data_IF_562046374422
#
_entry.id   IF_562046374422
#
_cell.length_a   1.000
_cell.length_b   1.000
_cell.length_c   1.000
_cell.angle_alpha   90.00
_cell.angle_beta   90.00
_cell.angle_gamma   90.00
#
_symmetry.space_group_name_H-M   'P 1'
#
loop_
_entity.id
_entity.type
_entity.pdbx_description
1 polymer ?
#
# COMPACT_ATOMS: atom_id res chain seq x y z
N UNK A 1 21.58 24.78 21.58
CA UNK A 1 19.75 25.30 21.23
C UNK A 1 19.53 24.00 22.32
N UNK A 2 18.16 24.60 22.70
CA UNK A 2 17.62 23.67 23.91
C UNK A 2 17.04 22.53 23.56
N UNK A 3 16.77 21.70 23.91
CA UNK A 3 16.28 20.02 23.59
C UNK A 3 15.07 20.38 23.66
N UNK A 4 14.62 20.04 22.00
CA UNK A 4 13.31 19.70 21.77
C UNK A 4 12.87 18.50 22.07
N UNK A 5 11.38 18.85 23.03
CA UNK A 5 10.70 17.38 23.22
C UNK A 5 9.56 16.59 21.93
N UNK A 6 9.91 16.03 21.70
CA UNK A 6 8.75 15.37 20.66
C UNK A 6 8.03 14.08 21.10
N UNK A 7 6.79 14.06 21.60
CA UNK A 7 6.07 13.12 21.57
C UNK A 7 4.96 12.63 20.45
N UNK A 8 5.07 11.08 20.09
CA UNK A 8 4.36 10.62 19.24
C UNK A 8 3.04 9.92 19.92
N UNK A 9 1.92 9.72 19.65
CA UNK A 9 0.48 9.01 20.56
C UNK A 9 -0.14 8.55 19.23
N UNK A 10 -1.06 7.64 20.15
CA UNK A 10 -2.23 6.94 19.52
C UNK A 10 -1.63 5.30 18.87
N UNK A 11 -2.72 4.69 18.16
CA UNK A 11 -2.69 3.72 17.70
C UNK A 11 -1.31 3.16 17.52
N UNK A 12 -1.00 1.81 18.52
CA UNK A 12 0.27 1.48 18.76
C UNK A 12 1.38 1.13 17.54
N UNK A 13 0.53 0.78 16.38
CA UNK A 13 1.15 0.10 15.13
C UNK A 13 1.65 1.87 14.39
N UNK A 14 0.84 2.68 14.31
CA UNK A 14 1.40 3.96 13.88
C UNK A 14 2.48 4.67 14.52
N UNK A 15 1.98 4.46 15.92
CA UNK A 15 3.28 5.44 16.89
C UNK A 15 4.39 4.28 16.54
N UNK A 16 4.54 3.04 16.69
CA UNK A 16 6.07 2.42 16.42
C UNK A 16 6.29 2.72 15.28
N UNK A 17 5.79 2.72 14.11
CA UNK A 17 6.45 3.20 12.39
C UNK A 17 6.64 4.46 12.69
N UNK A 18 6.24 5.54 12.93
CA UNK A 18 6.76 7.02 13.18
C UNK A 18 7.82 6.55 14.35
N UNK A 19 7.56 6.49 15.14
CA UNK A 19 8.54 6.66 16.45
C UNK A 19 9.87 5.86 15.96
N UNK A 20 10.27 4.81 15.29
CA UNK A 20 11.47 3.85 14.49
C UNK A 20 11.65 4.71 13.93
N UNK A 21 11.19 5.42 12.76
CA UNK A 21 11.43 5.95 11.66
C UNK A 21 12.26 7.80 12.29
N UNK A 22 11.80 8.35 13.37
CA UNK A 22 12.10 9.18 13.64
C UNK A 22 13.03 9.05 14.59
N UNK A 23 13.43 7.85 15.55
CA UNK A 23 14.04 7.28 16.28
C UNK A 23 15.63 6.96 16.02
N UNK A 24 15.58 6.73 14.37
CA UNK A 24 16.58 6.59 13.66
C UNK A 24 17.18 7.33 12.93
N UNK A 25 16.33 8.26 12.12
CA UNK A 25 16.79 9.09 11.24
C UNK A 25 16.90 10.77 11.23
N UNK A 26 16.08 10.52 12.78
CA UNK A 26 15.73 12.35 13.16
C UNK A 26 16.31 12.57 14.49
N UNK A 27 16.55 11.40 15.00
CA UNK A 27 17.03 11.87 16.53
C UNK A 27 18.75 12.13 16.64
N UNK A 28 18.85 13.11 17.74
CA UNK A 28 20.09 13.79 17.21
C UNK A 28 20.72 14.29 18.74
N UNK A 29 21.65 14.95 19.12
CA UNK A 29 21.56 15.58 20.40
C UNK A 29 21.02 16.27 20.92
N UNK A 30 19.83 17.11 20.67
CA UNK A 30 18.76 18.13 21.18
C UNK A 30 17.68 18.06 20.81
N UNK A 31 17.44 16.16 20.80
CA UNK A 31 16.10 16.03 20.87
C UNK A 31 15.77 14.76 21.54
N UNK A 32 14.37 14.85 22.73
CA UNK A 32 14.16 14.02 22.67
C UNK A 32 12.70 13.45 22.50
N UNK A 33 12.98 12.28 22.76
CA UNK A 33 11.68 11.66 21.61
C UNK A 33 11.31 10.77 22.64
N UNK A 34 9.96 10.87 23.21
CA UNK A 34 8.93 9.95 23.65
C UNK A 34 7.21 9.43 22.58
N UNK A 35 7.37 7.95 22.86
CA UNK A 35 6.46 7.35 22.38
C UNK A 35 5.20 6.79 23.14
N UNK A 36 3.90 6.81 22.96
CA UNK A 36 2.74 6.51 23.53
C UNK A 36 2.28 6.04 23.25
N UNK A 37 2.37 4.68 22.67
CA UNK A 37 1.24 3.83 21.92
C UNK A 37 0.16 3.13 22.79
N UNK A 38 -1.08 3.26 22.53
CA UNK A 38 -2.32 2.62 22.54
C UNK A 38 -1.97 1.34 23.09
N UNK A 39 -3.09 0.60 23.76
CA UNK A 39 -2.81 -0.44 23.92
C UNK A 39 -2.79 -1.27 22.74
N UNK A 40 -1.99 -2.62 23.13
CA UNK A 40 -1.90 -3.69 21.63
C UNK A 40 -3.22 -4.65 21.50
N UNK A 41 -4.10 -4.84 22.81
CA UNK A 41 -4.98 -5.20 22.57
C UNK A 41 -5.92 -5.11 21.14
N UNK A 42 -5.53 -3.72 21.03
CA UNK A 42 -7.00 -3.34 19.28
C UNK A 42 -6.01 -3.43 18.17
N UNK A 43 -4.99 -4.09 18.50
CA UNK A 43 -4.38 -4.77 17.07
C UNK A 43 -5.14 -5.97 16.61
N UNK A 44 -5.43 -5.81 14.80
CA UNK A 44 -5.38 -7.86 14.34
C UNK A 44 -4.08 -8.33 14.37
N UNK A 45 -5.18 -9.34 14.39
CA UNK A 45 -3.69 -10.91 14.26
C UNK A 45 -2.66 -10.60 13.59
N UNK A 46 -3.03 -10.50 12.04
CA UNK A 46 -2.23 -9.73 10.89
C UNK A 46 -2.10 -8.23 10.52
N UNK A 47 -1.25 -7.60 9.77
CA UNK A 47 -1.11 -6.36 9.14
C UNK A 47 -0.27 -6.98 8.13
N UNK A 48 -1.02 -6.02 7.32
CA UNK A 48 -0.48 -5.88 5.44
C UNK A 48 0.81 -5.07 5.79
N UNK A 49 2.30 -5.55 5.08
CA UNK A 49 3.11 -4.50 4.83
C UNK A 49 2.91 -5.02 3.61
N UNK A 50 2.85 -3.30 2.26
CA UNK A 50 3.00 -3.59 1.13
C UNK A 50 4.44 -3.86 0.39
N UNK A 51 4.54 -3.92 -0.88
CA UNK A 51 5.80 -4.16 -1.41
C UNK A 51 6.72 -3.14 -1.01
N UNK A 52 5.90 -1.82 -1.17
CA UNK A 52 7.05 -0.47 -0.66
C UNK A 52 7.57 0.00 0.57
N UNK A 53 6.34 -1.25 1.58
CA UNK A 53 7.27 -0.85 3.39
C UNK A 53 8.23 -2.12 3.44
N UNK A 54 8.67 -2.81 2.83
CA UNK A 54 9.55 -3.79 3.12
C UNK A 54 10.96 -3.17 3.14
N UNK A 55 11.27 -2.08 1.72
CA UNK A 55 12.00 -0.78 1.64
C UNK A 55 11.94 0.25 2.91
N UNK A 56 11.07 0.55 3.15
CA UNK A 56 11.28 1.17 5.00
C UNK A 56 11.89 0.54 6.12
N UNK A 57 11.31 -1.28 5.92
CA UNK A 57 11.60 -1.94 7.46
C UNK A 57 12.95 -2.05 6.96
N UNK A 58 13.78 -2.10 6.17
CA UNK A 58 15.27 -2.45 5.91
C UNK A 58 15.71 -1.59 6.37
N UNK A 59 15.25 0.10 5.49
CA UNK A 59 15.62 1.12 6.07
C UNK A 59 16.28 1.78 7.48
N UNK A 60 14.90 1.07 8.81
CA UNK A 60 15.00 1.16 10.17
C UNK A 60 16.20 -0.02 10.70
N UNK A 61 16.54 -0.83 9.90
CA UNK A 61 17.59 -2.10 10.02
C UNK A 61 16.51 -3.30 10.23
N UNK A 62 15.13 -3.52 9.82
CA UNK A 62 14.71 -4.43 9.99
C UNK A 62 14.51 -5.18 8.55
N UNK A 63 15.58 -6.05 8.68
CA UNK A 63 15.49 -6.89 7.16
C UNK A 63 14.71 -8.26 7.36
N UNK A 64 14.42 -8.71 5.98
CA UNK A 64 13.55 -9.92 5.85
C UNK A 64 13.61 -11.10 6.37
N UNK A 65 14.91 -11.57 7.00
CA UNK A 65 15.30 -13.00 8.11
C UNK A 65 14.49 -12.18 9.67
N UNK A 66 14.98 -11.11 9.98
CA UNK A 66 14.30 -10.39 11.36
C UNK A 66 12.65 -10.55 11.47
N UNK A 67 11.96 -9.90 10.45
CA UNK A 67 10.87 -10.24 9.89
C UNK A 67 9.84 -11.60 10.16
N UNK A 68 11.09 -12.34 9.06
CA UNK A 68 10.42 -14.11 9.29
C UNK A 68 10.40 -14.50 10.84
N UNK A 69 11.73 -14.02 11.52
CA UNK A 69 12.24 -14.74 12.68
C UNK A 69 11.13 -14.37 14.20
N UNK A 70 10.99 -12.72 13.77
CA UNK A 70 10.23 -12.21 14.90
C UNK A 70 8.84 -11.93 15.06
N UNK A 71 8.44 -11.54 13.37
CA UNK A 71 6.64 -11.39 13.14
C UNK A 71 5.78 -12.28 12.73
N UNK A 72 6.31 -13.81 11.96
CA UNK A 72 6.27 -14.52 11.39
C UNK A 72 5.85 -14.36 9.76
N UNK A 73 6.70 -13.24 9.55
CA UNK A 73 6.10 -13.31 7.97
C UNK A 73 5.87 -14.37 7.20
N UNK A 74 4.74 -13.83 6.19
CA UNK A 74 4.17 -14.73 5.28
C UNK A 74 4.27 -13.26 3.91
N UNK A 75 4.09 -14.51 2.48
CA UNK A 75 4.50 -13.77 1.17
C UNK A 75 2.52 -13.08 1.23
N UNK A 76 2.56 -11.67 0.75
CA UNK A 76 0.72 -11.82 -0.09
C UNK A 76 1.60 -10.82 -1.34
N UNK A 77 0.79 -11.66 -2.19
CA UNK A 77 0.94 -11.20 -3.40
C UNK A 77 -0.56 -10.21 -3.93
N UNK A 78 -1.56 -10.95 -3.56
CA UNK A 78 -3.11 -9.76 -4.09
C UNK A 78 -4.20 -9.85 -2.78
N UNK A 79 -3.72 -9.35 -1.88
CA UNK A 79 -4.46 -9.35 -0.38
C UNK A 79 -6.25 -8.66 -1.30
N UNK A 80 -7.19 -9.55 -0.12
CA UNK A 80 -8.30 -9.22 -0.54
C UNK A 80 -9.23 -7.99 0.53
N UNK A 81 -9.56 -7.22 -0.57
CA UNK A 81 -10.93 -6.26 -0.08
C UNK A 81 -12.07 -6.27 0.02
N UNK A 82 -12.79 -5.82 1.29
CA UNK A 82 -14.47 -5.87 1.03
C UNK A 82 -14.64 -4.85 -0.19
N UNK A 83 -15.78 -5.45 -1.16
CA UNK A 83 -16.46 -4.21 -1.73
C UNK A 83 -17.87 -4.93 -2.03
N UNK A 84 -18.28 -3.65 -2.68
CA UNK A 84 -20.41 -3.86 -2.96
C UNK A 84 -20.47 -4.55 -3.49
N UNK A 85 -19.40 -5.28 -4.54
CA UNK A 85 -19.40 -6.47 -5.46
C UNK A 85 -19.21 -7.79 -4.65
N UNK A 86 -18.83 -7.65 -3.62
CA UNK A 86 -17.87 -9.06 -2.78
C UNK A 86 -16.21 -8.80 -2.64
N UNK A 87 -15.98 -9.85 -1.83
CA UNK A 87 -14.19 -9.71 -1.93
C UNK A 87 -13.51 -9.43 -3.22
N UNK A 88 -12.75 -8.25 -3.31
CA UNK A 88 -11.65 -8.13 -4.73
C UNK A 88 -10.22 -8.59 -4.18
N UNK A 89 -9.42 -9.15 -4.54
CA UNK A 89 -8.43 -9.41 -4.71
C UNK A 89 -7.59 -8.73 -5.70
N UNK A 90 -6.59 -7.49 -5.17
CA UNK A 90 -5.81 -6.72 -5.72
C UNK A 90 -4.20 -7.31 -6.02
N UNK A 91 -3.86 -7.87 -7.06
CA UNK A 91 -2.41 -7.92 -6.81
C UNK A 91 -1.34 -6.93 -6.95
N UNK A 92 -0.11 -7.11 -6.46
CA UNK A 92 0.65 -6.09 -6.41
C UNK A 92 1.89 -6.13 -7.44
N UNK A 93 1.53 -7.11 -8.63
CA UNK A 93 2.10 -7.60 -9.79
C UNK A 93 1.27 -7.70 -11.14
N UNK A 94 1.72 -7.30 -12.08
CA UNK A 94 1.12 -7.10 -13.40
C UNK A 94 -0.08 -8.02 -13.79
N UNK A 95 -0.50 -8.16 -14.38
CA UNK A 95 -1.74 -9.12 -15.10
C UNK A 95 -1.36 -8.82 -16.57
N UNK A 96 -1.19 -10.59 -16.65
CA UNK A 96 -0.18 -10.32 -17.83
C UNK A 96 1.06 -9.91 -18.48
N UNK A 97 1.45 -9.88 -19.75
CA UNK A 97 2.82 -9.02 -20.13
C UNK A 97 2.20 -7.82 -20.97
N UNK A 98 2.72 -6.67 -20.78
CA UNK A 98 2.69 -5.67 -21.72
C UNK A 98 3.56 -5.63 -22.37
N UNK A 99 3.53 -5.22 -23.97
CA UNK A 99 4.75 -5.50 -24.98
C UNK A 99 4.14 -3.87 -25.68
N UNK A 100 5.70 -3.80 -26.02
CA UNK A 100 5.67 -2.30 -26.81
C UNK A 100 4.67 -0.93 -26.49
N UNK A 101 5.07 -0.65 -25.46
CA UNK A 101 4.19 0.48 -24.70
C UNK A 101 2.91 0.14 -24.81
N UNK A 102 2.07 -0.77 -25.37
CA UNK A 102 0.48 -1.49 -25.10
C UNK A 102 0.53 -2.20 -23.67
N UNK A 103 -0.66 -1.65 -23.29
CA UNK A 103 -1.02 -2.78 -21.78
C UNK A 103 -1.36 -3.95 -22.08
N UNK A 104 -1.43 -5.26 -21.41
CA UNK A 104 -1.81 -6.32 -21.18
C UNK A 104 -3.42 -6.31 -21.66
N UNK A 105 -4.03 -5.66 -21.23
CA UNK A 105 -5.56 -6.07 -21.20
C UNK A 105 -6.08 -5.55 -22.68
N UNK A 106 -5.76 -4.56 -23.29
CA UNK A 106 -5.47 -4.33 -24.71
C UNK A 106 -5.07 -5.05 -25.58
N UNK A 107 -4.32 -6.51 -25.35
CA UNK A 107 -3.84 -7.41 -25.99
C UNK A 107 -5.35 -8.52 -25.60
N UNK A 108 -5.49 -8.74 -24.75
CA UNK A 108 -6.37 -9.71 -23.89
C UNK A 108 -8.02 -9.08 -24.44
N UNK A 109 -8.09 -7.81 -24.68
CA UNK A 109 -9.31 -7.64 -25.41
C UNK A 109 -9.84 -7.98 -26.95
N UNK A 110 -8.70 -7.47 -27.68
CA UNK A 110 -8.55 -8.17 -29.05
C UNK A 110 -8.44 -9.68 -29.05
N UNK A 111 -7.69 -10.28 -28.29
CA UNK A 111 -8.01 -12.10 -28.17
C UNK A 111 -9.51 -12.13 -27.90
N UNK A 112 -9.80 -11.67 -26.69
CA UNK A 112 -11.23 -12.12 -26.44
C UNK A 112 -12.63 -12.15 -27.52
N UNK A 113 -12.41 -10.62 -28.48
CA UNK A 113 -13.13 -10.21 -29.49
C UNK A 113 -12.83 -11.47 -30.23
N UNK A 114 -11.75 -11.77 -31.12
CA UNK A 114 -11.33 -13.01 -31.70
C UNK A 114 -11.91 -14.24 -31.38
N UNK A 115 -12.05 -14.54 -30.15
CA UNK A 115 -12.35 -15.73 -29.61
C UNK A 115 -12.39 -15.88 -28.28
N UNK A 116 -13.44 -16.53 -27.51
CA UNK A 116 -13.54 -15.68 -25.85
C UNK A 116 -12.10 -16.61 -25.23
N UNK A 117 -11.73 -15.91 -24.10
CA UNK A 117 -10.48 -16.26 -23.68
C UNK A 117 -11.45 -16.34 -22.12
N UNK A 118 -10.18 -17.20 -21.28
CA UNK A 118 -10.22 -16.37 -19.62
C UNK A 118 -10.79 -15.56 -19.36
N UNK A 119 -11.49 -15.09 -17.74
CA UNK A 119 -11.29 -13.90 -17.41
C UNK A 119 -10.10 -13.21 -17.45
N UNK A 120 -10.17 -12.01 -17.47
CA UNK A 120 -8.49 -11.30 -17.41
C UNK A 120 -7.70 -11.53 -15.78
N UNK A 121 -8.37 -11.58 -15.07
CA UNK A 121 -7.29 -11.54 -14.21
C UNK A 121 -6.82 -13.30 -13.36
N UNK A 122 -7.51 -13.72 -14.63
CA UNK A 122 -6.67 -15.43 -14.31
C UNK A 122 -5.35 -15.25 -14.93
N UNK A 123 -5.02 -14.26 -15.53
CA UNK A 123 -3.34 -13.92 -16.08
C UNK A 123 -2.73 -13.61 -15.19
N UNK A 124 -2.62 -13.35 -13.73
CA UNK A 124 -2.08 -12.56 -13.14
C UNK A 124 -1.67 -13.48 -11.65
N UNK A 125 -0.15 -13.68 -12.14
CA UNK A 125 0.20 -14.58 -11.59
C UNK A 125 0.31 -14.53 -10.00
N UNK A 126 -0.04 -12.71 -9.70
CA UNK A 126 0.20 -12.70 -8.05
C UNK A 126 -1.59 -13.20 -7.49
N UNK A 127 -2.50 -13.28 -8.08
CA UNK A 127 -3.58 -14.12 -7.52
C UNK A 127 -3.64 -15.39 -7.77
N UNK A 128 -3.22 -15.82 -8.72
CA UNK A 128 -2.68 -17.42 -8.30
C UNK A 128 -2.14 -17.77 -7.42
N UNK A 129 -1.13 -17.36 -6.90
CA UNK A 129 -0.20 -17.35 -5.54
C UNK A 129 -0.76 -17.30 -4.34
N UNK A 130 -1.59 -16.06 -4.22
CA UNK A 130 -2.53 -15.61 -3.18
C UNK A 130 -3.15 -16.93 -2.69
N UNK A 131 -3.56 -17.22 -4.07
CA UNK A 131 -5.01 -18.38 -3.96
C UNK A 131 -4.12 -19.71 -3.53
N UNK A 132 -2.61 -19.83 -3.46
CA UNK A 132 -2.01 -20.61 -3.04
C UNK A 132 -1.48 -21.50 -1.36
N UNK A 133 -2.08 -22.61 -0.72
CA UNK A 133 -1.71 -22.68 0.49
C UNK A 133 0.13 -23.15 0.81
N UNK A 134 0.44 -23.23 -0.61
CA UNK A 134 1.99 -23.73 -0.32
C UNK A 134 3.05 -22.53 -1.40
N UNK A 135 3.17 -21.50 -0.43
CA UNK A 135 4.40 -20.59 -1.26
C UNK A 135 5.47 -21.03 -1.13
N UNK A 136 6.16 -20.89 -1.85
CA UNK A 136 8.20 -21.09 -1.73
C UNK A 136 8.17 -19.97 -0.25
N UNK A 137 9.55 -20.46 -0.08
CA UNK A 137 9.95 -19.64 1.02
C UNK A 137 10.60 -18.19 0.97
N UNK A 138 10.15 -17.10 1.81
CA UNK A 138 10.09 -15.98 1.33
C UNK A 138 11.69 -15.65 0.96
N UNK A 139 12.79 -16.39 0.89
CA UNK A 139 14.20 -16.23 0.44
C UNK A 139 14.12 -16.48 -0.80
N UNK A 140 13.32 -17.46 -1.14
CA UNK A 140 13.38 -17.72 -2.87
C UNK A 140 12.82 -16.79 -3.70
N UNK A 141 11.40 -16.51 -2.77
CA UNK A 141 10.71 -15.34 -3.65
C UNK A 141 11.19 -13.91 -3.50
N UNK A 142 11.97 -13.83 -2.83
CA UNK A 142 12.31 -12.62 -3.05
C UNK A 142 13.62 -12.24 -4.33
N UNK A 143 14.17 -13.35 -4.65
CA UNK A 143 15.18 -13.64 -5.81
C UNK A 143 14.17 -13.62 -7.04
N UNK A 144 13.45 -14.47 -7.34
CA UNK A 144 12.46 -14.78 -8.58
C UNK A 144 10.91 -14.47 -8.83
N UNK A 145 10.46 -14.05 -7.67
CA UNK A 145 8.67 -13.93 -7.26
C UNK A 145 8.18 -12.42 -8.12
N UNK A 146 7.06 -12.51 -8.98
CA UNK A 146 6.79 -11.05 -8.89
C UNK A 146 6.69 -10.81 -7.30
N UNK A 147 6.11 -8.81 -7.91
CA UNK A 147 6.08 -8.37 -6.26
C UNK A 147 4.98 -8.62 -5.44
N UNK A 148 5.30 -8.52 -4.17
CA UNK A 148 5.10 -9.30 -3.13
C UNK A 148 4.89 -8.43 -1.93
N UNK A 149 3.96 -8.21 -1.16
CA UNK A 149 3.98 -7.96 0.20
C UNK A 149 4.52 -8.56 1.11
N UNK A 150 4.05 -8.60 2.76
CA UNK A 150 4.38 -9.55 3.85
C UNK A 150 2.69 -9.34 4.38
N UNK A 151 2.45 -10.44 4.83
CA UNK A 151 1.37 -10.58 6.44
C UNK A 151 2.47 -11.02 7.76
N UNK A 152 1.82 -10.05 8.52
CA UNK A 152 2.93 -10.38 9.39
C UNK A 152 2.12 -10.10 10.88
N UNK A 153 2.80 -10.74 11.79
CA UNK A 153 1.97 -10.88 13.56
C UNK A 153 1.39 -9.49 13.89
N UNK A 154 1.19 -9.05 14.01
CA UNK A 154 0.65 -7.51 14.61
C UNK A 154 1.32 -7.06 15.63
N UNK A 155 1.10 -7.50 16.92
CA UNK A 155 1.90 -7.84 18.01
C UNK A 155 3.35 -7.58 18.31
N UNK A 156 3.76 -9.02 17.47
CA UNK A 156 4.87 -9.41 17.74
C UNK A 156 5.96 -8.29 16.75
N UNK A 157 5.74 -7.64 15.93
CA UNK A 157 5.71 -6.46 14.82
C UNK A 157 6.12 -5.42 15.63
N UNK A 158 5.33 -4.96 16.41
CA UNK A 158 5.01 -3.50 17.23
C UNK A 158 5.88 -3.81 18.33
N UNK A 159 6.19 -4.41 18.86
CA UNK A 159 7.02 -4.93 19.96
C UNK A 159 7.73 -4.71 19.58
N UNK A 160 8.70 -5.40 18.67
CA UNK A 160 10.06 -5.39 17.68
C UNK A 160 10.45 -4.19 17.24
N UNK A 161 9.36 -3.70 16.84
CA UNK A 161 9.97 -2.17 16.07
C UNK A 161 9.71 -1.02 17.08
N UNK A 162 9.03 -0.90 18.43
CA UNK A 162 9.17 -0.30 19.62
C UNK A 162 10.47 -0.40 20.12
N UNK A 163 10.54 -1.77 20.36
CA UNK A 163 12.33 -2.11 21.11
C UNK A 163 13.68 -1.55 20.16
N UNK A 164 13.28 -1.49 19.15
CA UNK A 164 14.25 -0.76 18.02
C UNK A 164 14.25 0.48 18.63
N UNK A 165 13.24 1.45 18.60
CA UNK A 165 12.77 2.92 18.92
C UNK A 165 13.55 3.14 20.17
N UNK A 166 13.31 2.12 20.71
CA UNK A 166 14.04 2.39 22.63
C UNK A 166 15.56 1.92 22.36
N UNK A 167 16.44 0.86 21.67
CA UNK A 167 17.39 0.84 21.28
C UNK A 167 18.04 2.16 21.02
N UNK A 168 17.32 2.58 20.32
CA UNK A 168 18.14 4.02 19.82
C UNK A 168 18.05 5.49 20.82
N UNK A 169 17.14 5.39 21.58
CA UNK A 169 17.41 6.13 22.64
C UNK A 169 15.70 6.67 22.96
N UNK A 170 14.35 6.45 22.24
CA UNK A 170 13.23 6.55 22.31
C UNK A 170 13.02 6.44 23.67
N UNK A 171 12.34 7.27 24.11
CA UNK A 171 11.39 6.79 25.20
C UNK A 171 10.12 6.36 25.54
N UNK A 172 9.82 5.19 25.37
CA UNK A 172 8.35 4.45 25.22
C UNK A 172 7.88 4.11 26.99
N UNK A 173 6.11 4.89 26.25
CA UNK A 173 5.67 4.76 27.89
C UNK A 173 4.31 4.37 27.01
N UNK A 174 3.28 3.64 28.27
CA UNK A 174 2.12 4.17 28.34
C UNK A 174 1.11 4.89 28.57
N UNK A 175 0.15 4.90 26.88
CA UNK A 175 -0.65 5.92 26.92
C UNK A 175 -1.54 6.45 28.14
N UNK A 176 -1.46 5.85 29.14
CA UNK A 176 -2.11 6.27 30.44
C UNK A 176 -1.31 6.95 31.20
N UNK A 177 -0.30 6.84 30.97
CA UNK A 177 0.48 7.57 32.24
C UNK A 177 1.37 9.10 31.60
N UNK A 178 1.42 9.36 32.72
CA UNK A 178 1.67 11.32 32.49
C UNK A 178 2.52 11.34 31.12
N UNK A 179 2.06 12.07 30.10
CA UNK A 179 3.13 11.96 29.14
C UNK A 179 3.82 13.41 28.93
N UNK A 180 4.73 14.14 28.68
CA UNK A 180 5.51 15.36 28.93
C UNK A 180 4.59 16.16 28.34
N UNK A 181 5.27 17.49 28.75
CA UNK A 181 5.00 18.53 27.94
C UNK A 181 6.14 18.53 26.59
N UNK A 182 4.94 18.72 25.73
CA UNK A 182 6.05 18.11 23.74
C UNK A 182 5.98 19.61 23.49
N UNK A 183 7.20 20.11 22.70
CA UNK A 183 7.31 21.06 21.62
C UNK A 183 6.54 20.96 20.41
N UNK A 184 6.50 19.24 19.88
CA UNK A 184 5.96 18.93 19.26
C UNK A 184 5.20 17.96 19.38
N UNK A 185 3.91 17.81 19.00
CA UNK A 185 2.81 16.52 19.20
C UNK A 185 2.54 16.08 18.17
N UNK A 186 3.08 14.72 17.39
CA UNK A 186 2.16 13.54 16.47
C UNK A 186 1.43 13.15 16.75
N UNK A 187 0.19 13.52 16.61
CA UNK A 187 -1.23 12.42 16.63
C UNK A 187 -1.19 11.74 15.96
N UNK A 188 -0.86 10.07 16.00
CA UNK A 188 -1.27 8.94 15.33
C UNK A 188 -2.64 8.20 15.28
N UNK A 189 -3.28 9.07 16.13
CA UNK A 189 -4.72 8.77 16.33
C UNK A 189 -5.43 9.15 14.51
N UNK A 190 -4.68 10.04 14.05
CA UNK A 190 -5.29 11.39 13.16
C UNK A 190 -6.86 11.68 13.01
N UNK A 191 -6.55 12.62 11.82
CA UNK A 191 -7.97 13.17 11.34
C UNK A 191 -7.98 12.96 9.95
N UNK A 192 -9.57 13.13 9.42
CA UNK A 192 -9.83 13.44 7.99
C UNK A 192 -9.50 14.26 7.46
N UNK A 193 -8.70 14.68 7.84
CA UNK A 193 -7.80 16.41 7.52
C UNK A 193 -6.86 16.62 7.90
N UNK A 194 -5.95 15.76 7.03
CA UNK A 194 -4.63 15.99 8.23
C UNK A 194 -3.74 17.53 7.76
N UNK A 195 -3.25 17.48 9.12
CA UNK A 195 -2.20 18.87 8.87
C UNK A 195 -1.48 19.47 9.95
N UNK A 196 -0.19 20.28 9.92
CA UNK A 196 0.61 20.37 10.57
C UNK A 196 0.52 22.03 11.37
N UNK A 197 0.40 22.19 12.26
CA UNK A 197 0.58 23.41 13.12
C UNK A 197 1.83 23.26 13.98
N UNK A 198 1.43 24.55 15.07
CA UNK A 198 2.04 24.86 15.76
C UNK A 198 2.14 23.77 16.96
N UNK A 199 3.11 23.15 17.21
CA UNK A 199 3.27 21.87 18.56
C UNK A 199 2.68 21.22 18.33
N UNK A 200 2.12 21.02 16.99
CA UNK A 200 1.10 19.77 16.44
C UNK A 200 1.25 19.30 15.07
N UNK A 201 0.87 18.16 14.91
CA UNK A 201 1.75 17.44 13.28
C UNK A 201 0.23 15.99 13.93
N UNK A 202 -0.86 16.47 12.49
CA UNK A 202 -1.80 15.33 12.96
C UNK A 202 -1.90 14.56 11.45
N UNK A 203 -2.07 13.22 11.65
CA UNK A 203 -1.84 12.29 10.19
C UNK A 203 -2.78 12.23 9.54
N UNK A 204 -3.09 11.74 8.49
CA UNK A 204 -4.74 11.33 7.72
C UNK A 204 -5.17 10.19 9.05
N UNK A 205 -6.55 9.83 9.08
CA UNK A 205 -6.98 8.77 9.97
C UNK A 205 -7.13 7.29 9.38
N UNK A 206 -7.34 6.78 10.32
CA UNK A 206 -6.91 5.15 9.53
C UNK A 206 -8.05 4.94 8.37
N UNK A 207 -7.87 4.20 7.55
CA UNK A 207 -8.38 3.96 6.64
C UNK A 207 -9.01 1.92 6.71
N UNK A 208 -10.40 1.90 5.70
CA UNK A 208 -10.80 0.98 5.83
C UNK A 208 -9.61 -0.19 4.87
N UNK A 209 -8.85 -0.36 4.39
CA UNK A 209 -8.30 -0.76 3.45
C UNK A 209 -7.00 -1.37 4.04
N UNK A 210 -6.53 -3.07 4.02
CA UNK A 210 -5.42 -3.23 4.56
C UNK A 210 -4.53 -2.68 4.21
N UNK A 211 -3.34 -2.74 5.35
CA UNK A 211 -1.92 -2.23 4.62
C UNK A 211 -1.75 -0.74 4.35
N UNK A 212 -3.04 0.35 4.53
CA UNK A 212 -3.10 1.53 4.35
C UNK A 212 -2.42 2.35 5.84
N UNK A 213 -2.67 2.02 6.63
CA UNK A 213 -2.52 2.26 8.05
C UNK A 213 -1.08 2.55 8.14
N UNK A 214 -0.35 1.70 7.39
CA UNK A 214 0.93 1.72 6.93
C UNK A 214 1.59 2.94 6.72
N UNK A 215 1.28 2.44 5.00
CA UNK A 215 1.21 3.72 4.27
C UNK A 215 1.71 5.00 4.64
N UNK A 216 0.52 5.41 5.06
CA UNK A 216 0.30 6.78 5.69
C UNK A 216 0.59 7.20 6.56
N UNK A 217 1.10 6.96 7.37
CA UNK A 217 2.26 6.42 8.36
C UNK A 217 3.45 6.93 8.33
N UNK A 218 4.23 6.14 7.20
CA UNK A 218 5.55 5.99 6.53
C UNK A 218 5.75 7.59 5.69
N UNK A 219 4.33 7.96 4.65
CA UNK A 219 4.87 8.84 3.77
C UNK A 219 4.45 10.12 4.83
N UNK A 220 3.76 10.26 5.94
CA UNK A 220 3.25 11.21 6.58
C UNK A 220 4.86 11.47 7.62
N UNK A 221 5.59 10.71 7.93
CA UNK A 221 6.80 11.15 8.80
C UNK A 221 7.89 11.72 8.03
N UNK A 222 7.70 10.93 6.05
CA UNK A 222 8.70 11.18 5.56
C UNK A 222 8.41 12.73 4.93
N UNK A 223 7.67 12.58 4.21
CA UNK A 223 6.96 14.17 3.93
C UNK A 223 7.49 15.25 5.49
N UNK A 224 6.97 15.01 6.96
CA UNK A 224 7.38 15.51 7.93
C UNK A 224 8.95 15.66 7.81
N UNK A 225 9.65 14.65 8.15
CA UNK A 225 11.23 14.90 7.93
C UNK A 225 12.04 15.70 6.84
N UNK A 226 11.19 15.64 5.26
CA UNK A 226 11.59 16.18 4.66
C UNK A 226 11.46 17.44 4.55
N UNK A 227 10.28 17.83 4.91
CA UNK A 227 9.90 19.79 5.01
C UNK A 227 10.44 20.19 6.17
N UNK A 228 10.57 19.28 7.16
CA UNK A 228 11.09 19.78 8.59
C UNK A 228 12.95 20.50 8.71
N UNK A 229 12.76 22.02 8.48
CA UNK A 229 14.54 22.54 7.99
C UNK A 229 14.36 23.05 10.17
N UNK A 230 12.94 23.63 10.54
CA UNK A 230 12.94 24.28 12.04
C UNK A 230 11.70 23.71 12.36
N UNK A 231 11.58 23.31 14.01
CA UNK A 231 10.68 23.07 14.59
C UNK A 231 9.43 24.62 14.84
N UNK A 232 10.02 25.86 15.00
CA UNK A 232 9.44 26.85 15.48
C UNK A 232 9.02 28.02 14.34
N UNK A 233 9.57 27.76 13.06
CA UNK A 233 9.47 28.58 11.73
C UNK A 233 9.40 27.97 10.52
N UNK A 234 8.10 27.35 10.70
CA UNK A 234 7.09 26.14 9.87
C UNK A 234 6.10 26.10 8.64
N UNK A 235 6.08 27.89 8.58
CA UNK A 235 4.44 27.94 8.04
C UNK A 235 4.55 27.62 6.92
N UNK A 236 5.59 27.54 5.92
CA UNK A 236 5.13 27.31 4.50
C UNK A 236 5.43 25.99 3.95
N UNK A 237 6.12 25.01 5.01
CA UNK A 237 6.38 23.87 5.12
C UNK A 237 5.45 22.91 5.34
N UNK A 238 4.44 23.57 6.29
CA UNK A 238 3.10 23.34 7.10
C UNK A 238 2.28 23.04 5.93
N UNK A 239 1.99 24.01 5.18
CA UNK A 239 1.76 24.71 3.97
C UNK A 239 1.50 23.18 2.79
N UNK A 240 2.50 22.94 2.61
CA UNK A 240 2.69 22.49 1.96
C UNK A 240 2.84 20.71 2.62
N UNK A 241 3.17 20.25 3.61
CA UNK A 241 2.88 18.98 4.21
C UNK A 241 1.70 18.96 4.09
N UNK A 242 0.49 20.03 4.45
CA UNK A 242 -0.81 19.75 4.68
C UNK A 242 -1.28 19.55 2.97
N UNK A 243 -0.75 20.24 2.06
CA UNK A 243 -1.43 20.11 0.46
C UNK A 243 -1.37 18.94 0.20
N UNK A 244 -0.25 18.23 0.05
CA UNK A 244 0.64 16.87 0.24
C UNK A 244 -0.10 15.52 1.12
N UNK A 245 -0.44 15.94 2.19
CA UNK A 245 -1.16 15.08 3.02
C UNK A 245 -2.52 14.74 2.52
N UNK A 246 -3.28 16.26 1.72
CA UNK A 246 -4.84 15.95 1.67
C UNK A 246 -4.89 15.70 0.17
N UNK A 247 -3.68 15.25 -0.53
CA UNK A 247 -3.81 14.66 -1.72
C UNK A 247 -3.43 13.10 -1.62
N UNK A 248 -2.96 12.59 -0.92
CA UNK A 248 -2.65 11.32 -0.96
C UNK A 248 -4.26 11.13 -0.34
N UNK A 249 -4.67 11.38 0.91
CA UNK A 249 -6.12 11.23 1.62
C UNK A 249 -7.61 11.10 0.44
N UNK A 250 -7.03 11.95 -0.53
CA UNK A 250 -8.07 12.20 -2.19
C UNK A 250 -7.98 10.79 -2.75
N UNK A 251 -6.35 10.34 -3.28
CA UNK A 251 -6.41 9.43 -3.69
C UNK A 251 -7.00 8.03 -3.20
N UNK A 252 -6.53 7.82 -1.29
CA UNK A 252 -6.96 6.59 -1.23
C UNK A 252 -8.68 6.74 -1.33
N UNK A 253 -9.46 7.70 -0.78
CA UNK A 253 -10.58 7.58 -1.08
C UNK A 253 -11.68 7.48 -2.32
N UNK A 254 -10.87 7.91 -3.31
CA UNK A 254 -11.09 7.96 -4.59
C UNK A 254 -11.30 6.20 -4.95
N UNK A 255 -9.87 5.57 -4.31
CA UNK A 255 -10.30 3.78 -4.06
C UNK A 255 -11.46 2.86 -3.05
N UNK A 256 -11.44 3.70 -2.08
CA UNK A 256 -12.86 3.13 -0.97
C UNK A 256 -14.00 3.79 -1.66
N UNK A 257 -14.11 4.67 -2.83
CA UNK A 257 -15.42 5.20 -3.29
C UNK A 257 -15.21 4.06 -4.20
N UNK A 258 -14.87 3.59 -5.22
CA UNK A 258 -14.88 2.52 -6.10
C UNK A 258 -15.39 1.36 -5.83
N UNK A 259 -14.53 0.84 -4.32
CA UNK A 259 -14.80 -0.52 -3.90
C UNK A 259 -16.71 -0.61 -3.10
N UNK A 260 -16.96 1.02 -2.73
CA UNK A 260 -17.71 0.54 -1.54
C UNK A 260 -19.15 1.25 -2.56
N UNK A 261 -18.94 1.73 -3.54
CA UNK A 261 -20.13 2.43 -4.07
C UNK A 261 -20.64 1.29 -5.09
N UNK A 262 -22.40 1.42 -4.96
CA UNK A 262 -23.54 0.50 -5.79
C UNK A 262 -23.16 0.26 -7.03
N UNK A 263 -23.09 1.72 -7.88
CA UNK A 263 -22.70 2.16 -8.85
C UNK A 263 -21.01 2.79 -9.45
N UNK A 264 -20.22 2.60 -9.54
CA UNK A 264 -19.18 3.51 -9.48
C UNK A 264 -18.99 4.14 -10.42
N UNK A 265 -19.72 3.93 -11.28
CA UNK A 265 -20.30 5.40 -12.40
C UNK A 265 -20.88 6.27 -12.34
N UNK A 266 -21.32 6.28 -11.10
CA UNK A 266 -22.31 7.70 -10.26
C UNK A 266 -21.21 8.46 -9.51
N UNK A 267 -20.14 8.10 -9.48
CA UNK A 267 -19.66 8.65 -7.92
C UNK A 267 -19.32 10.26 -8.58
N UNK A 268 -19.61 10.96 -7.29
CA UNK A 268 -19.55 12.72 -7.29
C UNK A 268 -17.57 13.19 -7.56
N UNK A 269 -16.71 11.80 -7.01
CA UNK A 269 -15.51 12.29 -7.25
C UNK A 269 -14.63 12.43 -8.87
N UNK A 270 -14.19 13.86 -8.77
CA UNK A 270 -13.88 13.72 -10.07
C UNK A 270 -12.76 13.14 -10.46
N UNK A 271 -11.69 13.34 -10.03
CA UNK A 271 -10.40 12.10 -10.41
C UNK A 271 -11.41 10.69 -10.89
N UNK A 272 -12.11 10.04 -9.73
CA UNK A 272 -12.48 8.61 -9.65
C UNK A 272 -13.39 8.72 -11.23
N UNK A 273 -14.65 9.42 -11.33
CA UNK A 273 -15.09 9.13 -12.21
C UNK A 273 -14.41 10.00 -13.58
N UNK A 274 -13.37 10.45 -14.01
CA UNK A 274 -12.63 10.79 -15.27
C UNK A 274 -11.93 8.97 -15.31
N UNK A 275 -11.20 8.39 -14.15
CA UNK A 275 -11.00 7.09 -14.00
C UNK A 275 -11.52 6.13 -14.73
N UNK A 276 -12.71 5.88 -14.04
CA UNK A 276 -13.99 5.17 -14.95
C UNK A 276 -14.28 5.57 -16.22
N UNK A 277 -14.47 6.39 -16.95
CA UNK A 277 -14.98 6.74 -17.83
C UNK A 277 -14.18 6.41 -19.06
N UNK A 278 -12.66 7.10 -18.32
CA UNK A 278 -11.31 6.42 -19.44
C UNK A 278 -11.34 4.88 -19.70
N UNK A 279 -11.39 4.18 -18.34
CA UNK A 279 -11.39 2.98 -18.81
C UNK A 279 -12.47 2.55 -19.29
N UNK A 280 -13.60 2.30 -19.46
CA UNK A 280 -14.93 2.25 -19.43
C UNK A 280 -14.86 2.64 -21.26
N UNK A 281 -14.26 3.88 -21.88
CA UNK A 281 -14.11 4.16 -23.10
C UNK A 281 -13.28 3.55 -23.94
N UNK A 282 -11.79 3.24 -23.40
CA UNK A 282 -10.78 2.45 -23.92
C UNK A 282 -9.67 1.62 -23.21
N UNK A 283 -10.02 1.11 -22.03
CA UNK A 283 -9.19 0.19 -20.99
C UNK A 283 -8.10 1.00 -20.82
N UNK A 284 -7.92 2.47 -20.59
CA UNK A 284 -7.24 2.97 -20.34
C UNK A 284 -6.91 3.40 -18.73
N UNK A 285 -6.15 3.39 -17.76
CA UNK A 285 -6.33 3.64 -16.73
C UNK A 285 -5.31 4.90 -15.92
N UNK A 286 -6.08 6.21 -15.99
CA UNK A 286 -4.55 7.22 -15.85
C UNK A 286 -4.26 7.49 -14.58
N UNK A 287 -2.79 7.41 -14.20
CA UNK A 287 -2.66 7.76 -13.17
C UNK A 287 -2.38 9.26 -12.60
N UNK A 288 -2.95 9.30 -11.04
CA UNK A 288 -2.60 10.56 -10.80
C UNK A 288 -1.34 10.83 -9.69
N UNK A 289 -1.57 12.11 -9.68
CA UNK A 289 -0.53 13.10 -8.56
C UNK A 289 -0.87 12.11 -7.52
N UNK A 290 0.20 11.51 -6.77
CA UNK A 290 0.50 11.14 -5.47
C UNK A 290 -0.53 10.00 -5.41
N UNK A 291 -0.53 9.29 -6.82
CA UNK A 291 -1.21 7.54 -6.86
C UNK A 291 -1.02 6.81 -5.65
N UNK A 292 -1.69 6.34 -5.05
CA UNK A 292 -0.95 5.57 -3.87
C UNK A 292 -1.74 3.75 -4.10
N UNK A 293 -2.32 3.53 -5.08
CA UNK A 293 -3.06 2.08 -5.86
C UNK A 293 -1.82 2.30 -6.94
N UNK A 294 -1.43 1.05 -7.55
CA UNK A 294 -0.71 0.86 -8.86
C UNK A 294 -1.66 0.49 -9.72
N UNK A 295 -1.26 0.56 -11.41
CA UNK A 295 -2.49 0.57 -12.02
C UNK A 295 -2.80 -0.78 -12.12
N UNK A 296 -2.25 -2.67 -12.05
CA UNK A 296 -2.50 -3.87 -11.68
C UNK A 296 -3.60 -3.52 -10.52
N UNK A 297 -3.72 -3.04 -9.60
CA UNK A 297 -4.63 -2.68 -8.58
C UNK A 297 -5.74 -2.05 -8.97
N UNK A 298 -5.43 -1.05 -9.49
CA UNK A 298 -6.72 -0.71 -10.49
C UNK A 298 -7.44 -1.23 -11.37
N UNK A 299 -6.47 -1.69 -12.45
CA UNK A 299 -6.75 -2.67 -12.96
C UNK A 299 -8.40 -3.93 -12.64
N UNK A 300 -7.59 -4.47 -11.50
CA UNK A 300 -8.03 -5.53 -10.40
C UNK A 300 -9.86 -5.02 -9.73
N UNK A 301 -9.53 -3.90 -9.59
CA UNK A 301 -10.53 -3.08 -8.73
C UNK A 301 -11.59 -2.86 -9.86
N UNK A 302 -11.08 -2.16 -10.79
CA UNK A 302 -12.12 -1.69 -11.84
C UNK A 302 -12.80 -2.91 -12.52
N UNK A 303 -11.68 -4.25 -12.67
CA UNK A 303 -12.99 -5.24 -13.64
C UNK A 303 -13.53 -6.13 -12.49
N UNK A 304 -13.38 -6.01 -10.91
CA UNK A 304 -13.49 -7.01 -10.02
C UNK A 304 -15.31 -6.03 -9.98
N UNK A 305 -15.77 -4.96 -9.93
CA UNK A 305 -16.18 -4.05 -10.14
C UNK A 305 -17.74 -3.78 -11.58
N UNK A 306 -17.07 -4.81 -12.16
CA UNK A 306 -17.73 -5.40 -13.18
C UNK A 306 -17.74 -3.62 -14.11
N UNK A 307 -16.89 -2.82 -14.25
CA UNK A 307 -16.62 -2.07 -15.71
C UNK A 307 -15.85 -2.52 -16.39
N UNK A 308 -16.60 -2.06 -17.77
CA UNK A 308 -15.92 -3.02 -18.94
C UNK A 308 -15.27 -2.23 -20.02
N UNK A 309 -14.43 -1.84 -20.59
CA UNK A 309 -13.90 -1.21 -21.77
C UNK A 309 -14.72 -1.86 -22.85
N UNK A 310 -14.91 -0.85 -24.26
CA UNK A 310 -15.62 -0.73 -25.00
C UNK A 310 -14.57 -1.01 -26.02
N UNK A 311 -13.05 -0.27 -26.38
CA UNK A 311 -12.58 -0.92 -27.36
C UNK A 311 -10.97 -0.95 -26.48
N UNK A 312 -10.16 -1.89 -27.20
CA UNK A 312 -9.15 -1.25 -26.92
C UNK A 312 -8.21 -0.60 -28.06
N UNK A 313 -6.68 -0.66 -27.49
CA UNK A 313 -5.76 0.17 -27.97
C UNK A 313 -5.52 -0.33 -29.57
N UNK A 314 -6.14 0.41 -30.64
CA UNK A 314 -5.22 -0.37 -32.29
C UNK A 314 -3.65 -0.41 -32.16
N UNK A 315 -2.71 -0.48 -31.64
CA UNK A 315 -1.18 -0.37 -31.88
C UNK A 315 -1.54 -2.13 -31.11
N UNK A 316 -2.29 -2.58 -30.88
CA UNK A 316 -2.34 -3.78 -30.46
C UNK A 316 -2.52 -5.11 -31.37
N UNK A 317 -2.97 -4.14 -32.86
CA UNK A 317 -3.07 -4.91 -33.80
C UNK A 317 -2.10 -4.98 -34.29
N UNK A 318 -0.89 -4.38 -34.47
CA UNK A 318 0.48 -4.61 -34.89
C UNK A 318 1.06 -6.29 -34.69
N UNK A 319 0.62 -6.72 -33.51
CA UNK A 319 1.13 -8.48 -33.60
C UNK A 319 -0.26 -9.24 -34.49
N UNK A 320 0.70 -10.29 -34.90
CA UNK A 320 -0.05 -11.06 -35.64
C UNK A 320 -1.19 -12.13 -35.52
N UNK A 321 -2.59 -12.31 -35.54
CA UNK A 321 -3.60 -12.63 -34.87
C UNK A 321 -3.11 -13.94 -34.05
N UNK A 322 -2.80 -14.48 -35.33
CA UNK A 322 -1.93 -16.18 -34.73
C UNK A 322 -0.87 -16.32 -33.81
N UNK A 323 -0.14 -15.34 -33.75
CA UNK A 323 1.16 -15.00 -32.52
C UNK A 323 0.51 -14.58 -31.26
N UNK A 324 -0.49 -13.71 -31.29
CA UNK A 324 -1.49 -12.88 -29.76
C UNK A 324 -2.18 -14.02 -29.87
N UNK A 325 -3.32 -14.96 -30.44
CA UNK A 325 -3.82 -16.44 -29.87
C UNK A 325 -2.64 -17.04 -28.99
N UNK A 326 -1.51 -17.73 -29.65
CA UNK A 326 -0.38 -18.21 -28.98
C UNK A 326 0.33 -17.49 -28.00
N UNK A 327 0.27 -16.32 -28.08
CA UNK A 327 1.10 -15.93 -26.69
C UNK A 327 0.27 -15.57 -25.35
N UNK A 328 -1.21 -15.45 -25.85
CA UNK A 328 -2.28 -15.82 -24.89
C UNK A 328 -2.94 -17.07 -23.99
N UNK A 329 -2.62 -17.98 -25.38
CA UNK A 329 -2.55 -19.29 -24.36
C UNK A 329 -1.15 -19.83 -23.61
N UNK A 330 -0.28 -19.21 -24.29
CA UNK A 330 0.77 -19.60 -23.06
C UNK A 330 1.22 -18.76 -21.81
N UNK A 331 0.88 -17.75 -21.70
CA UNK A 331 0.20 -16.90 -20.85
C UNK A 331 -0.62 -17.32 -19.22
N UNK A 332 -1.64 -17.67 -20.63
CA UNK A 332 -2.88 -18.67 -19.63
C UNK A 332 -2.22 -19.75 -18.96
N UNK A 333 -1.28 -20.68 -19.57
CA UNK A 333 -0.93 -21.83 -19.42
C UNK A 333 0.35 -22.03 -18.36
N UNK A 334 1.32 -20.81 -18.49
CA UNK A 334 2.04 -20.53 -17.15
C UNK A 334 1.16 -20.50 -16.29
N UNK A 335 0.37 -19.44 -15.97
CA UNK A 335 -0.53 -19.29 -14.46
C UNK A 335 -0.75 -20.77 -14.00
N UNK A 336 -2.17 -21.42 -14.99
CA UNK A 336 -2.21 -22.50 -14.68
C UNK A 336 -1.21 -23.63 -14.01
N UNK A 337 0.03 -23.69 -14.46
CA UNK A 337 1.29 -24.14 -14.19
C UNK A 337 1.60 -23.98 -12.61
N UNK A 338 1.41 -22.70 -12.64
CA UNK A 338 1.74 -22.07 -11.37
C UNK A 338 0.90 -22.42 -10.43
N UNK A 339 -0.34 -22.41 -10.19
CA UNK A 339 -1.28 -23.84 -9.66
C UNK A 339 -1.18 -25.21 -9.87
N UNK A 340 -1.41 -25.79 -10.32
CA UNK A 340 -0.58 -27.25 -10.71
C UNK A 340 0.64 -28.01 -9.81
N UNK A 341 1.42 -27.03 -10.06
CA UNK A 341 2.65 -27.79 -9.97
C UNK A 341 2.97 -28.21 -8.46
N UNK A 342 2.11 -27.69 -7.55
CA UNK A 342 1.78 -27.51 -6.20
C UNK A 342 0.92 -28.30 -5.50
N UNK A 343 0.10 -29.55 -6.58
CA UNK A 343 -1.01 -30.64 -6.33
C UNK A 343 -0.20 -31.99 -6.41
N UNK A 344 1.09 -31.90 -7.08
CA UNK A 344 1.42 -33.14 -7.32
C UNK A 344 3.01 -33.20 -5.81
N UNK A 345 3.18 -32.53 -5.26
CA UNK A 345 4.30 -32.53 -3.98
C UNK A 345 3.83 -32.65 -2.78
#
# INVERSE_FOLDING_TARGET
>A
MSEETILVKGPALRVAIVGAFLARRWLGNHRSLFLAPDSLDALPATILARPDHMRFQAEIGLGLDALIKAAGAKPAFAPSYKSASGPLNLPFAPIGQSQGGVEFQHFWMRANNAAPQADLLAFSPAIVLEQSDDNPSLQALQKSAPPFGLELQASQYVRGILGLAASAGAVVQAADQELPKADLTIDCAGVAAPSWAQGSLSLLEEQALPGLEWQVSVNAVRRFVALSADLSNHANEAREYTRLARQEAERIADMEALLSATDPRETERPALRRKVELFEACGRIPTQDFEVFTPPEWLAALWGRDLRPRRYDRMADRLPQAQLMNWIADLQRQCEQLNRKREMV
#
